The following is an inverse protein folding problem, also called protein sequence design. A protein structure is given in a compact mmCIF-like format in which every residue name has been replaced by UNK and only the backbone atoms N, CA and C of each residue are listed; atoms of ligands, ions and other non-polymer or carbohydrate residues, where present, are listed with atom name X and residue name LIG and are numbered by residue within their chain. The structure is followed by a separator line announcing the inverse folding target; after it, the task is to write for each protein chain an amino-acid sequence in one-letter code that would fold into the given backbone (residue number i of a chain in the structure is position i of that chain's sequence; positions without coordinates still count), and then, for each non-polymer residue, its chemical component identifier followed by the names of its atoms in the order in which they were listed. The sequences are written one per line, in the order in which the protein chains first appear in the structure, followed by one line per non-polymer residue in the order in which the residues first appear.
data_IF_071969309942
#
_entry.id   IF_071969309942
#
_cell.length_a   1.000
_cell.length_b   1.000
_cell.length_c   1.000
_cell.angle_alpha   90.00
_cell.angle_beta   90.00
_cell.angle_gamma   90.00
#
_symmetry.space_group_name_H-M   'P 1'
#
loop_
_entity.id
_entity.type
_entity.pdbx_description
1 polymer ?
#
# COMPACT_ATOMS: atom_id res chain seq x y z
N UNK A 1 11.39 24.95 10.70
CA UNK A 1 12.58 23.92 12.06
C UNK A 1 12.31 22.73 12.19
N UNK A 2 11.47 21.99 11.58
CA UNK A 2 11.67 20.29 11.26
C UNK A 2 12.28 19.93 10.04
N UNK A 3 12.43 20.49 9.12
CA UNK A 3 12.94 20.62 7.83
C UNK A 3 15.01 20.86 8.00
N UNK A 4 15.02 21.53 8.82
CA UNK A 4 16.62 21.90 9.25
C UNK A 4 17.02 20.62 10.12
N UNK A 5 16.02 20.21 10.93
CA UNK A 5 16.96 18.94 11.81
C UNK A 5 16.68 17.57 11.09
N UNK A 6 16.08 17.43 10.34
CA UNK A 6 16.14 15.98 9.26
C UNK A 6 16.88 15.99 8.54
N UNK A 7 17.84 17.43 7.77
CA UNK A 7 19.14 17.31 6.95
C UNK A 7 20.08 17.58 7.17
N UNK A 8 20.22 17.82 8.74
CA UNK A 8 21.48 18.59 9.03
C UNK A 8 21.94 17.60 9.78
N UNK A 9 21.61 16.30 9.98
CA UNK A 9 22.89 15.40 11.20
C UNK A 9 22.77 14.15 10.28
N UNK A 10 21.93 14.15 9.18
CA UNK A 10 21.72 12.66 8.53
C UNK A 10 22.80 13.26 7.43
N UNK A 11 24.13 12.19 7.07
CA UNK A 11 25.05 12.01 6.54
C UNK A 11 24.53 10.61 6.12
N UNK A 12 23.69 10.17 5.52
CA UNK A 12 23.72 9.40 4.84
C UNK A 12 24.71 8.84 3.57
N UNK A 13 24.83 7.10 3.33
CA UNK A 13 25.43 6.75 2.13
C UNK A 13 24.85 7.80 1.22
N UNK A 14 26.01 8.41 0.10
CA UNK A 14 25.48 8.31 -1.19
C UNK A 14 24.02 7.12 -2.22
N UNK A 15 24.24 5.86 -1.62
CA UNK A 15 23.06 5.05 -2.29
C UNK A 15 21.93 5.10 -1.33
N UNK A 16 22.01 5.52 -0.35
CA UNK A 16 20.92 5.64 0.64
C UNK A 16 19.68 6.81 -0.09
N UNK A 17 21.06 8.17 0.09
CA UNK A 17 19.89 8.82 -0.80
C UNK A 17 19.50 9.01 -2.43
N UNK A 18 20.11 8.14 -2.57
CA UNK A 18 19.58 7.84 -4.43
C UNK A 18 18.56 6.52 -4.01
N UNK A 19 18.26 6.03 -3.23
CA UNK A 19 17.06 5.74 -3.04
C UNK A 19 15.96 5.95 -2.28
N UNK A 20 15.82 7.13 -1.35
CA UNK A 20 15.32 8.24 -1.29
C UNK A 20 14.74 9.27 -2.34
N UNK A 21 15.17 9.71 -3.24
CA UNK A 21 15.25 10.25 -4.38
C UNK A 21 14.34 9.70 -5.45
N UNK A 22 14.70 8.37 -5.30
CA UNK A 22 14.47 7.14 -6.87
C UNK A 22 12.67 7.27 -6.01
N UNK A 23 12.72 6.49 -4.64
CA UNK A 23 11.12 6.40 -4.13
C UNK A 23 10.41 7.28 -3.95
N UNK A 24 10.75 8.82 -4.25
CA UNK A 24 10.16 10.10 -4.39
C UNK A 24 9.77 10.17 -5.79
N UNK A 25 10.75 9.91 -7.05
CA UNK A 25 10.50 10.00 -8.46
C UNK A 25 9.52 8.57 -8.73
N UNK A 26 9.67 7.41 -8.43
CA UNK A 26 9.06 6.69 -8.78
C UNK A 26 7.29 6.28 -8.09
N UNK A 27 7.23 7.16 -6.92
CA UNK A 27 5.93 7.59 -6.38
C UNK A 27 5.28 8.42 -7.09
N UNK A 28 5.80 9.58 -7.40
CA UNK A 28 5.68 10.67 -8.31
C UNK A 28 5.17 9.93 -9.40
N UNK A 29 6.04 9.56 -10.21
CA UNK A 29 5.44 8.59 -11.60
C UNK A 29 4.17 7.68 -11.57
N UNK A 30 4.15 6.85 -10.36
CA UNK A 30 2.74 5.82 -10.15
C UNK A 30 2.14 6.45 -9.78
N UNK A 31 1.91 7.88 -9.15
CA UNK A 31 0.68 8.26 -8.35
C UNK A 31 0.60 9.35 -10.16
N UNK A 32 1.00 9.53 -10.84
CA UNK A 32 1.13 10.45 -11.81
C UNK A 32 -0.26 9.82 -12.58
N UNK A 33 0.24 8.06 -12.67
CA UNK A 33 -0.33 7.05 -13.70
C UNK A 33 -1.65 6.18 -13.03
N UNK A 34 -1.26 5.60 -12.63
CA UNK A 34 -2.10 4.51 -11.61
C UNK A 34 -3.41 4.83 -11.10
N UNK A 35 -3.59 5.87 -10.21
CA UNK A 35 -4.73 6.45 -9.98
C UNK A 35 -5.82 6.74 -10.83
N UNK A 36 -5.25 7.36 -11.85
CA UNK A 36 -6.25 7.48 -13.40
C UNK A 36 -6.50 6.67 -13.91
N UNK A 37 -5.98 4.90 -13.91
CA UNK A 37 -5.57 3.93 -14.72
C UNK A 37 -7.39 3.52 -15.43
N UNK A 38 -8.47 3.75 -13.84
CA UNK A 38 -9.63 3.11 -14.25
C UNK A 38 -10.50 4.03 -14.57
N UNK A 39 -9.80 5.45 -14.79
CA UNK A 39 -10.74 6.74 -15.46
C UNK A 39 -10.17 6.49 -17.05
N UNK A 40 -8.90 6.13 -17.71
CA UNK A 40 -8.28 5.94 -18.72
C UNK A 40 -9.06 5.00 -18.99
N UNK A 41 -8.89 3.53 -18.58
CA UNK A 41 -9.61 2.26 -19.55
C UNK A 41 -11.42 2.94 -19.74
N UNK A 42 -11.54 3.15 -18.56
CA UNK A 42 -12.95 3.62 -18.88
C UNK A 42 -13.44 4.55 -20.07
N UNK A 43 -13.16 5.70 -19.98
CA UNK A 43 -13.52 6.70 -20.48
C UNK A 43 -12.28 7.00 -21.85
N UNK A 44 -11.45 6.68 -21.27
CA UNK A 44 -10.80 6.85 -23.32
C UNK A 44 -10.85 5.50 -23.80
N UNK A 45 -10.49 4.19 -23.45
CA UNK A 45 -10.48 2.64 -24.18
C UNK A 45 -12.01 2.52 -24.10
N UNK A 46 -13.20 2.88 -23.39
CA UNK A 46 -14.42 2.43 -23.45
C UNK A 46 -14.84 0.78 -22.86
N UNK A 47 -13.72 0.34 -22.09
CA UNK A 47 -14.12 -0.97 -21.53
C UNK A 47 -15.19 -0.55 -20.73
N UNK A 48 -16.01 -1.28 -19.82
CA UNK A 48 -16.62 -1.72 -19.25
C UNK A 48 -16.34 -1.79 -17.33
N UNK A 49 -16.92 -1.21 -16.34
CA UNK A 49 -16.45 -0.85 -15.08
C UNK A 49 -15.81 -2.52 -14.65
N UNK A 50 -16.39 -3.41 -15.03
CA UNK A 50 -16.63 -5.28 -14.35
C UNK A 50 -15.20 -5.18 -14.86
N UNK A 51 -15.07 -4.94 -16.67
CA UNK A 51 -13.32 -5.58 -17.12
C UNK A 51 -12.61 -4.72 -16.47
N UNK A 52 -12.74 -3.04 -16.51
CA UNK A 52 -11.83 -2.09 -15.61
C UNK A 52 -11.17 -2.34 -14.49
N UNK A 53 -12.46 -3.04 -13.25
CA UNK A 53 -12.28 -3.62 -11.81
C UNK A 53 -11.16 -4.82 -11.84
N UNK A 54 -11.72 -6.06 -13.23
CA UNK A 54 -10.60 -7.03 -13.24
C UNK A 54 -8.94 -6.54 -13.17
N UNK A 55 -9.23 -5.72 -14.66
CA UNK A 55 -7.57 -5.65 -14.78
C UNK A 55 -7.09 -4.61 -13.92
N UNK A 56 -7.43 -3.84 -13.06
CA UNK A 56 -6.96 -3.60 -11.96
C UNK A 56 -6.83 -4.58 -10.75
N UNK A 57 -7.55 -5.52 -10.48
CA UNK A 57 -7.21 -6.59 -9.48
C UNK A 57 -6.33 -7.55 -9.98
N UNK A 58 -5.89 -7.84 -11.45
CA UNK A 58 -4.51 -8.53 -11.62
C UNK A 58 -3.18 -8.26 -11.55
N UNK A 59 -3.55 -6.59 -10.83
CA UNK A 59 -2.21 -6.07 -10.58
C UNK A 59 -2.16 -6.05 -9.03
N UNK A 60 -2.85 -6.26 -8.58
CA UNK A 60 -3.00 -5.98 -7.30
C UNK A 60 -2.58 -7.53 -7.14
N UNK A 61 -3.45 -8.87 -7.52
CA UNK A 61 -3.09 -10.32 -7.11
C UNK A 61 -1.97 -10.41 -7.70
N UNK A 62 -0.78 -10.72 -8.90
CA UNK A 62 0.81 -10.78 -9.01
C UNK A 62 1.12 -9.62 -8.26
N UNK A 63 1.11 -8.88 -7.77
CA UNK A 63 1.95 -8.24 -6.66
C UNK A 63 1.84 -8.85 -5.51
N UNK A 64 1.47 -9.31 -4.83
CA UNK A 64 1.33 -10.24 -3.70
C UNK A 64 2.14 -11.01 -3.40
N UNK A 65 1.75 -11.85 -4.90
CA UNK A 65 2.56 -13.33 -4.98
C UNK A 65 4.32 -12.54 -5.34
N UNK A 66 4.21 -11.84 -6.05
CA UNK A 66 5.49 -10.90 -6.78
C UNK A 66 6.50 -10.20 -5.54
N UNK A 67 5.97 -9.69 -4.03
CA UNK A 67 6.33 -9.24 -3.27
C UNK A 67 7.23 -10.10 -2.67
N UNK A 68 6.84 -11.46 -2.31
CA UNK A 68 7.46 -12.47 -1.41
C UNK A 68 9.08 -12.94 -2.33
N UNK A 69 8.36 -12.97 -3.46
CA UNK A 69 9.15 -14.07 -4.54
C UNK A 69 10.43 -12.84 -4.95
N UNK A 70 9.81 -11.78 -4.96
CA UNK A 70 11.04 -10.27 -5.31
C UNK A 70 12.30 -9.99 -4.35
N UNK A 71 11.84 -10.14 -3.45
CA UNK A 71 12.54 -10.52 -1.73
C UNK A 71 13.58 -11.21 -1.95
N UNK A 72 13.09 -12.80 -2.10
CA UNK A 72 14.32 -14.16 -2.20
C UNK A 72 14.66 -13.68 -3.56
N UNK A 73 14.39 -13.42 -4.43
CA UNK A 73 15.11 -13.10 -5.47
C UNK A 73 16.45 -11.94 -5.23
N UNK A 74 16.05 -10.64 -4.90
CA UNK A 74 16.88 -9.84 -4.47
C UNK A 74 18.00 -10.38 -3.56
N UNK A 75 17.84 -11.14 -2.76
CA UNK A 75 19.07 -12.23 -1.67
C UNK A 75 19.74 -12.90 -2.56
N UNK A 76 19.13 -13.61 -3.84
CA UNK A 76 20.14 -14.69 -4.25
C UNK A 76 21.07 -13.75 -5.54
N UNK A 77 20.32 -13.10 -6.61
CA UNK A 77 20.92 -12.22 -7.42
C UNK A 77 21.53 -10.67 -7.17
N UNK A 78 21.39 -10.41 -5.60
CA UNK A 78 22.08 -8.58 -5.32
C UNK A 78 20.99 -7.98 -5.48
N UNK A 79 20.57 -6.74 -4.54
CA UNK A 79 19.66 -6.16 -4.85
C UNK A 79 19.71 -4.91 -6.08
N UNK A 80 20.76 -4.51 -6.83
CA UNK A 80 21.07 -3.19 -7.48
C UNK A 80 20.38 -4.38 -9.07
N UNK A 81 20.94 -5.62 -9.59
CA UNK A 81 20.57 -6.02 -10.90
C UNK A 81 19.02 -6.51 -10.69
N UNK A 82 17.92 -7.11 -9.60
CA UNK A 82 16.91 -7.04 -9.24
C UNK A 82 16.24 -5.22 -9.61
N UNK A 83 16.37 -4.33 -9.17
CA UNK A 83 15.94 -3.11 -8.79
C UNK A 83 16.23 -2.73 -10.44
N UNK A 84 17.40 -2.67 -11.28
CA UNK A 84 17.45 -2.27 -12.29
C UNK A 84 16.60 -2.53 -13.23
N UNK A 85 16.96 -4.14 -13.24
CA UNK A 85 15.96 -5.01 -14.10
C UNK A 85 14.38 -4.44 -14.11
N UNK A 86 13.88 -4.49 -12.78
CA UNK A 86 12.65 -4.15 -12.07
C UNK A 86 11.96 -2.82 -12.77
N UNK A 87 12.58 -1.92 -12.95
CA UNK A 87 12.81 -0.03 -13.21
C UNK A 87 12.47 -0.20 -14.64
N UNK A 88 13.56 -0.93 -15.62
CA UNK A 88 13.74 -0.96 -16.55
C UNK A 88 12.28 -1.44 -17.00
N UNK A 89 11.98 -2.75 -16.78
CA UNK A 89 10.77 -3.33 -17.24
C UNK A 89 9.70 -2.43 -16.73
N UNK A 90 9.09 -1.94 -15.81
CA UNK A 90 8.53 -1.15 -15.31
C UNK A 90 8.30 -0.07 -16.11
N UNK A 91 9.31 0.66 -16.55
CA UNK A 91 9.01 1.42 -17.59
C UNK A 91 8.52 1.15 -19.26
N UNK A 92 9.26 0.11 -19.56
CA UNK A 92 8.30 -0.37 -20.43
C UNK A 92 6.59 -0.75 -20.84
N UNK A 93 6.32 -1.26 -19.48
CA UNK A 93 5.22 -1.70 -19.15
C UNK A 93 3.98 -0.40 -19.22
N UNK A 94 4.85 1.04 -18.94
CA UNK A 94 4.42 2.37 -18.93
C UNK A 94 4.35 2.58 -20.50
N UNK A 95 5.23 2.64 -21.09
CA UNK A 95 4.96 2.76 -22.25
C UNK A 95 4.07 2.08 -23.04
N UNK A 96 3.60 0.65 -22.77
CA UNK A 96 2.64 -0.38 -23.34
C UNK A 96 1.41 -0.04 -22.90
N UNK A 97 1.29 0.65 -21.99
CA UNK A 97 0.04 1.11 -21.25
C UNK A 97 -0.44 2.33 -22.03
N UNK A 98 0.67 3.33 -22.88
CA UNK A 98 0.42 4.66 -23.79
C UNK A 98 -0.16 4.02 -24.72
N UNK A 99 0.31 2.83 -25.44
CA UNK A 99 -0.19 2.68 -26.88
C UNK A 99 -0.38 1.23 -27.08
N UNK A 100 -1.40 1.05 -25.87
CA UNK A 100 -2.37 -0.45 -25.95
C UNK A 100 -3.33 0.09 -26.23
N UNK A 101 -4.19 -0.69 -27.15
CA UNK A 101 -5.77 -0.71 -27.55
C UNK A 101 -6.75 -1.81 -27.17
N UNK A 102 -6.13 -2.71 -26.96
CA UNK A 102 -6.83 -4.06 -27.18
C UNK A 102 -7.04 -4.31 -25.44
N UNK A 103 -8.27 -5.08 -25.32
CA UNK A 103 -8.38 -4.87 -23.69
C UNK A 103 -7.52 -6.48 -23.33
N UNK A 104 -7.13 -7.08 -23.85
CA UNK A 104 -6.23 -8.49 -22.87
C UNK A 104 -4.98 -7.56 -23.00
N UNK A 105 -4.06 -7.05 -23.85
CA UNK A 105 -2.96 -6.35 -23.64
C UNK A 105 -3.01 -5.69 -22.15
N UNK A 106 -4.15 -4.61 -21.63
CA UNK A 106 -4.46 -4.03 -21.00
C UNK A 106 -4.50 -5.15 -19.34
N UNK A 107 -4.65 -6.47 -19.10
CA UNK A 107 -4.55 -7.43 -18.90
C UNK A 107 -3.26 -7.96 -18.37
N UNK A 108 -2.55 -8.07 -19.37
CA UNK A 108 -0.81 -8.34 -19.53
C UNK A 108 0.24 -7.06 -18.33
N UNK A 109 -0.15 -5.84 -19.29
CA UNK A 109 0.65 -4.45 -18.53
C UNK A 109 -0.03 -4.22 -17.22
N UNK A 110 -0.99 -4.99 -16.95
CA UNK A 110 -1.68 -4.54 -15.34
C UNK A 110 -0.89 -5.73 -14.31
N UNK A 111 -0.95 -6.58 -14.91
CA UNK A 111 0.11 -8.04 -14.19
C UNK A 111 1.53 -7.80 -14.11
N UNK A 112 2.32 -6.97 -15.22
CA UNK A 112 3.46 -6.64 -15.12
C UNK A 112 3.26 -5.78 -14.23
N UNK A 113 2.47 -4.45 -13.90
CA UNK A 113 2.87 -3.34 -13.51
C UNK A 113 2.93 -3.89 -12.24
N UNK A 114 1.84 -5.18 -11.76
CA UNK A 114 2.06 -5.50 -10.18
C UNK A 114 3.50 -6.46 -9.94
N UNK A 115 3.73 -6.87 -10.90
CA UNK A 115 4.74 -8.07 -10.73
C UNK A 115 5.94 -6.40 -10.25
N UNK A 116 6.68 -5.98 -11.34
CA UNK A 116 7.53 -5.28 -11.38
C UNK A 116 7.56 -4.26 -10.19
N UNK A 117 6.38 -3.47 -9.45
CA UNK A 117 6.06 -2.47 -8.58
C UNK A 117 6.65 -3.80 -7.69
N UNK A 118 6.23 -4.74 -7.51
CA UNK A 118 6.26 -5.39 -5.66
C UNK A 118 7.41 -6.38 -6.10
N UNK A 119 8.10 -6.36 -6.73
CA UNK A 119 9.38 -6.91 -6.77
C UNK A 119 10.65 -5.80 -6.32
N UNK A 120 10.43 -4.15 -6.99
CA UNK A 120 11.05 -3.29 -6.48
C UNK A 120 11.34 -2.65 -5.12
N UNK A 121 9.99 -2.74 -4.60
CA UNK A 121 9.25 -1.89 -3.05
C UNK A 121 10.34 -2.62 -1.94
N UNK A 122 10.36 -4.15 -1.73
CA UNK A 122 10.93 -5.05 -0.74
C UNK A 122 12.26 -4.75 -1.02
N UNK A 123 12.83 -4.99 -2.52
CA UNK A 123 14.12 -4.61 -2.17
C UNK A 123 15.02 -3.34 -2.06
N UNK A 124 14.18 -2.74 -2.55
CA UNK A 124 14.51 -1.10 -2.08
C UNK A 124 14.65 -0.55 -0.90
N UNK A 125 14.00 -1.49 -0.15
CA UNK A 125 13.44 -1.11 1.35
C UNK A 125 14.96 -2.21 1.93
N UNK A 126 15.41 -3.16 1.60
CA UNK A 126 16.00 -4.00 1.73
C UNK A 126 18.00 -3.17 1.73
N UNK A 127 18.22 -2.80 0.48
CA UNK A 127 19.24 -1.67 0.22
C UNK A 127 19.05 -0.66 0.76
N UNK A 128 18.58 0.10 1.14
CA UNK A 128 18.45 0.77 2.31
C UNK A 128 19.14 0.48 3.78
N UNK A 129 18.55 -0.45 4.38
CA UNK A 129 18.90 -0.91 5.20
C UNK A 129 20.35 -1.05 5.04
N UNK A 130 20.68 -1.99 3.97
CA UNK A 130 21.97 -2.49 3.81
C UNK A 130 22.96 -1.55 3.82
N UNK A 131 22.57 -0.34 3.08
CA UNK A 131 23.31 0.64 3.19
C UNK A 131 23.51 1.66 4.35
N UNK A 132 23.07 1.53 4.97
CA UNK A 132 22.48 2.72 6.31
C UNK A 132 22.84 1.82 7.68
N UNK A 133 23.83 2.24 8.49
CA UNK A 133 24.29 1.94 10.20
C UNK A 133 22.85 2.06 10.89
N UNK A 134 22.76 1.13 11.62
CA UNK A 134 21.65 0.96 12.47
C UNK A 134 20.51 1.66 13.33
N UNK A 135 21.92 2.80 14.20
CA UNK A 135 21.26 3.91 14.80
C UNK A 135 21.13 5.02 14.14
N UNK A 136 20.60 4.66 12.62
CA UNK A 136 20.39 5.61 11.60
C UNK A 136 19.34 5.00 10.81
N UNK A 137 18.77 4.10 10.60
CA UNK A 137 17.87 3.06 9.95
C UNK A 137 16.34 3.79 10.53
N UNK A 138 16.09 4.44 11.67
CA UNK A 138 15.20 4.53 11.30
C UNK A 138 14.63 6.07 10.47
N UNK A 139 15.91 7.17 10.63
CA UNK A 139 15.78 8.33 10.31
C UNK A 139 15.67 8.08 8.62
N UNK A 140 16.35 7.00 7.88
CA UNK A 140 16.53 6.96 6.19
C UNK A 140 15.05 6.51 6.01
N UNK A 141 14.06 5.28 6.81
CA UNK A 141 13.30 4.74 6.52
C UNK A 141 11.87 6.11 6.54
N UNK A 142 12.41 7.04 7.69
CA UNK A 142 11.48 7.86 7.64
C UNK A 142 11.63 9.09 6.48
N UNK A 143 12.75 9.21 6.44
CA UNK A 143 12.84 10.02 5.09
C UNK A 143 12.34 9.52 4.02
N UNK A 144 12.23 8.19 3.84
CA UNK A 144 11.66 7.25 2.34
C UNK A 144 9.92 7.47 2.72
N UNK A 145 10.16 7.34 3.69
CA UNK A 145 8.45 7.48 3.97
C UNK A 145 8.09 8.69 4.02
N UNK A 146 8.64 10.00 3.95
CA UNK A 146 8.59 11.47 3.58
C UNK A 146 8.36 11.31 2.26
N UNK A 147 9.61 10.92 1.80
CA UNK A 147 9.84 10.85 -0.12
C UNK A 147 8.44 10.33 -0.54
N UNK A 148 7.40 8.83 -0.43
CA UNK A 148 6.32 8.18 -0.76
C UNK A 148 5.36 9.35 -0.57
N UNK A 149 5.05 10.34 0.53
CA UNK A 149 4.03 11.02 0.74
C UNK A 149 4.11 12.23 0.00
N UNK A 150 5.11 12.24 -0.05
CA UNK A 150 5.31 13.99 -0.96
C UNK A 150 5.18 13.28 -2.86
N UNK A 151 5.66 12.45 -3.15
CA UNK A 151 5.23 11.74 -4.36
C UNK A 151 3.71 11.69 -4.14
N UNK A 152 2.63 11.05 -3.22
CA UNK A 152 1.69 10.85 -3.32
C UNK A 152 0.95 11.97 -3.52
N UNK A 153 1.18 13.61 -3.07
CA UNK A 153 0.60 14.53 -3.68
C UNK A 153 1.22 15.16 -4.34
N UNK A 154 2.31 15.61 -5.01
CA UNK A 154 2.80 16.06 -6.27
C UNK A 154 2.17 15.72 -7.07
N UNK A 155 2.30 13.91 -7.76
CA UNK A 155 1.89 13.03 -8.55
C UNK A 155 0.86 13.13 -9.28
N UNK A 156 -0.42 13.08 -8.44
CA UNK A 156 -1.35 13.74 -9.28
C UNK A 156 -1.97 15.15 -9.72
N UNK A 157 -1.18 15.57 -9.46
CA UNK A 157 -0.91 17.31 -9.71
C UNK A 157 -0.40 17.06 -10.82
N UNK A 158 0.59 16.70 -11.31
CA UNK A 158 1.67 16.48 -12.13
C UNK A 158 0.71 15.76 -13.47
N UNK A 159 0.29 14.73 -13.03
CA UNK A 159 -0.43 13.43 -14.29
C UNK A 159 -2.02 14.33 -14.60
N UNK A 160 -2.65 15.26 -14.04
CA UNK A 160 -3.69 15.93 -14.57
C UNK A 160 -3.21 17.28 -15.14
N UNK A 161 -2.43 18.07 -14.72
CA UNK A 161 -1.58 19.11 -15.85
C UNK A 161 -1.07 18.41 -17.02
N UNK A 162 -0.47 16.85 -17.42
CA UNK A 162 -0.42 16.03 -18.19
C UNK A 162 -1.70 15.37 -19.43
N UNK A 163 -2.49 15.82 -18.53
CA UNK A 163 -4.14 15.42 -19.04
C UNK A 163 -4.38 13.81 -18.91
N UNK A 164 -3.88 13.55 -17.59
CA UNK A 164 -4.63 12.64 -16.90
C UNK A 164 -6.18 12.47 -16.74
N UNK A 165 -6.82 11.15 -17.62
CA UNK A 165 -7.93 11.60 -17.17
C UNK A 165 -8.95 12.61 -18.55
N UNK A 166 -8.46 12.96 -19.46
CA UNK A 166 -8.59 13.23 -20.73
C UNK A 166 -8.23 12.83 -21.74
N UNK A 167 -9.23 12.79 -23.13
CA UNK A 167 -8.99 12.01 -24.20
C UNK A 167 -7.58 12.38 -24.88
N UNK A 168 -6.56 12.44 -24.02
CA UNK A 168 -5.11 12.52 -24.71
C UNK A 168 -4.36 11.86 -23.14
N UNK A 169 -4.53 11.02 -22.45
CA UNK A 169 -3.74 10.19 -21.32
C UNK A 169 -2.54 9.76 -21.52
N UNK A 170 -1.95 9.85 -22.89
CA UNK A 170 -0.68 9.40 -23.21
C UNK A 170 0.68 10.05 -22.62
N UNK A 171 0.50 11.33 -22.18
CA UNK A 171 1.81 11.96 -21.78
C UNK A 171 1.88 11.38 -19.98
N UNK A 172 0.85 11.28 -19.39
CA UNK A 172 1.18 11.05 -18.02
C UNK A 172 2.43 9.61 -18.16
N UNK A 173 1.69 8.59 -18.85
CA UNK A 173 2.67 7.45 -18.96
C UNK A 173 3.78 7.35 -19.85
N UNK A 174 4.06 8.23 -20.76
CA UNK A 174 5.07 8.37 -21.20
C UNK A 174 6.46 8.86 -20.30
N UNK A 175 5.86 10.09 -19.47
CA UNK A 175 6.42 10.90 -18.87
C UNK A 175 6.46 9.94 -17.12
N UNK A 176 6.54 8.90 -16.90
CA UNK A 176 6.31 8.63 -16.15
C UNK A 176 7.01 7.23 -16.14
N UNK A 177 7.48 6.65 -17.84
CA UNK A 177 8.57 5.81 -18.27
C UNK A 177 9.33 6.41 -18.38
N UNK A 178 9.77 7.56 -18.55
CA UNK A 178 10.81 8.46 -18.68
C UNK A 178 11.61 8.70 -17.18
N UNK A 179 11.04 8.63 -16.41
CA UNK A 179 11.74 8.93 -14.65
C UNK A 179 11.50 7.64 -14.28
N UNK A 180 11.05 6.50 -14.56
CA UNK A 180 11.62 5.28 -14.34
C UNK A 180 12.77 4.68 -14.99
N UNK A 181 13.07 4.72 -15.90
CA UNK A 181 13.89 4.49 -16.88
C UNK A 181 15.54 5.70 -16.31
N UNK A 182 15.24 6.71 -16.39
CA UNK A 182 16.54 7.57 -15.80
C UNK A 182 16.74 7.27 -14.26
N UNK A 183 15.58 6.76 -13.26
CA UNK A 183 16.01 6.13 -12.47
C UNK A 183 16.96 4.31 -12.26
N UNK A 184 16.92 3.39 -13.36
CA UNK A 184 17.45 2.37 -13.54
C UNK A 184 18.40 2.97 -14.12
N UNK A 185 18.95 3.97 -14.65
CA UNK A 185 20.08 4.22 -14.97
C UNK A 185 20.73 4.60 -14.11
N UNK A 186 20.24 5.81 -12.87
CA UNK A 186 20.91 5.78 -11.92
C UNK A 186 21.50 4.78 -10.90
N UNK A 187 20.61 3.45 -10.88
CA UNK A 187 21.06 2.49 -10.36
C UNK A 187 22.29 1.88 -11.13
N UNK A 188 22.37 1.22 -12.32
CA UNK A 188 23.60 1.07 -12.51
C UNK A 188 24.56 2.12 -12.60
N UNK A 189 24.54 3.38 -12.34
CA UNK A 189 25.80 4.48 -12.28
C UNK A 189 26.12 3.42 -10.66
N UNK A 190 25.13 3.69 -9.61
CA UNK A 190 25.28 2.95 -8.39
C UNK A 190 26.24 2.21 -8.21
N UNK A 191 25.53 1.08 -8.98
CA UNK A 191 26.02 -0.14 -8.98
C UNK A 191 27.44 -0.38 -9.79
N UNK A 192 28.10 0.54 -10.08
CA UNK A 192 29.57 0.77 -10.82
C UNK A 192 30.47 1.54 -9.70
N UNK A 193 29.82 2.50 -9.61
CA UNK A 193 30.95 3.40 -8.70
C UNK A 193 30.92 2.78 -6.91
N UNK A 194 29.62 1.94 -6.38
CA UNK A 194 29.54 1.51 -5.19
C UNK A 194 29.29 0.24 -4.97
N UNK A 195 30.49 -0.53 -4.89
CA UNK A 195 30.64 -1.76 -4.87
C UNK A 195 29.94 -2.68 -3.85
N UNK A 196 29.03 -2.68 -3.36
CA UNK A 196 27.97 -3.55 -2.53
C UNK A 196 28.76 -4.93 -1.76
N UNK A 197 29.20 -4.66 -0.66
CA UNK A 197 29.37 -6.45 -0.34
C UNK A 197 28.21 -7.24 -0.06
N UNK A 198 28.61 -8.46 -0.41
CA UNK A 198 27.44 -9.57 -0.08
C UNK A 198 27.34 -9.97 0.91
N UNK A 199 26.18 -9.37 2.11
CA UNK A 199 26.36 -9.93 3.40
C UNK A 199 25.78 -11.45 3.25
N UNK A 200 27.03 -12.39 4.64
CA UNK A 200 26.97 -13.48 4.56
C UNK A 200 25.20 -14.02 5.06
N UNK A 201 24.73 -15.10 4.20
CA UNK A 201 24.05 -15.41 3.93
C UNK A 201 23.01 -15.34 5.88
N UNK A 202 22.15 -15.06 6.08
CA UNK A 202 21.93 -15.34 7.26
C UNK A 202 20.78 -16.87 7.00
N UNK A 203 21.10 -17.44 8.04
CA UNK A 203 20.73 -18.80 8.08
C UNK A 203 19.15 -19.20 7.65
N UNK A 204 18.90 -19.52 6.73
CA UNK A 204 17.19 -19.91 6.20
C UNK A 204 16.51 -20.65 7.00
N UNK A 205 16.16 -20.12 7.86
CA UNK A 205 14.89 -21.00 8.85
C UNK A 205 13.61 -21.63 7.39
N UNK A 206 13.57 -22.53 7.14
CA UNK A 206 12.80 -23.33 6.06
C UNK A 206 11.11 -22.63 6.23
N UNK A 207 10.92 -21.95 4.75
CA UNK A 207 9.18 -21.48 5.10
C UNK A 207 8.52 -22.24 5.18
N UNK A 208 8.11 -23.48 5.13
CA UNK A 208 7.49 -24.03 5.41
C UNK A 208 7.25 -24.27 7.12
N UNK A 209 8.08 -24.18 7.87
CA UNK A 209 8.27 -24.14 9.36
C UNK A 209 7.68 -22.82 9.77
N UNK A 210 7.90 -21.90 9.39
CA UNK A 210 7.72 -20.35 9.34
C UNK A 210 6.29 -20.36 9.11
N UNK A 211 5.50 -20.83 8.06
CA UNK A 211 4.51 -20.80 7.89
C UNK A 211 3.47 -21.33 8.60
N UNK A 212 4.11 -22.52 9.19
CA UNK A 212 3.47 -23.33 9.78
C UNK A 212 3.03 -22.68 11.57
N UNK A 213 3.89 -21.66 11.84
CA UNK A 213 3.79 -21.15 13.10
C UNK A 213 3.27 -20.48 12.96
N UNK A 214 3.00 -19.12 11.86
CA UNK A 214 2.35 -17.99 11.75
C UNK A 214 0.67 -18.63 11.77
N UNK A 215 0.41 -19.58 10.67
CA UNK A 215 -0.98 -19.38 10.57
C UNK A 215 -1.50 -20.43 11.55
N UNK A 216 -0.86 -20.97 12.79
CA UNK A 216 -1.30 -21.51 13.86
C UNK A 216 -1.52 -20.44 14.60
N UNK A 217 -1.30 -19.31 14.51
CA UNK A 217 -1.48 -18.39 16.05
C UNK A 217 -2.36 -17.66 15.57
N UNK A 218 -3.60 -18.37 16.23
CA UNK A 218 -5.37 -17.70 16.35
C UNK A 218 -5.52 -16.19 16.34
N UNK A 219 -4.45 -15.69 16.91
CA UNK A 219 -4.46 -13.94 17.05
C UNK A 219 -4.09 -13.53 15.94
N UNK A 220 -2.90 -14.07 15.52
CA UNK A 220 -2.92 -13.54 14.11
C UNK A 220 -3.66 -14.15 12.51
N UNK A 221 -4.45 -15.20 12.58
CA UNK A 221 -5.21 -15.30 11.85
C UNK A 221 -6.58 -14.59 11.65
N UNK A 222 -6.99 -14.31 13.32
CA UNK A 222 -8.26 -13.23 12.65
C UNK A 222 -7.82 -12.29 12.69
N UNK A 223 -6.66 -11.78 12.92
CA UNK A 223 -6.10 -10.16 12.51
C UNK A 223 -6.03 -10.55 11.06
N UNK A 224 -5.35 -11.05 10.53
CA UNK A 224 -5.42 -10.85 9.02
C UNK A 224 -6.07 -11.79 7.77
N UNK A 225 -7.06 -12.06 8.96
CA UNK A 225 -8.83 -12.59 8.05
C UNK A 225 -9.51 -11.21 8.26
N UNK A 226 -9.38 -10.42 9.28
CA UNK A 226 -10.37 -8.71 8.92
C UNK A 226 -9.31 -7.89 8.51
N UNK A 227 -8.22 -8.21 8.16
CA UNK A 227 -7.35 -7.49 7.36
C UNK A 227 -7.43 -6.96 5.96
N UNK A 228 -8.25 -8.39 5.33
CA UNK A 228 -8.59 -8.82 4.05
C UNK A 228 -9.33 -7.76 3.62
N UNK A 229 -10.66 -7.90 4.77
CA UNK A 229 -11.54 -6.97 4.13
C UNK A 229 -10.87 -5.46 4.40
N UNK A 230 -10.24 -4.88 5.21
CA UNK A 230 -10.26 -3.51 5.53
C UNK A 230 -9.25 -3.24 4.24
N UNK A 231 -7.97 -4.13 3.45
CA UNK A 231 -7.24 -3.61 2.53
C UNK A 231 -7.96 -3.23 1.29
N UNK A 232 -9.03 -4.60 1.41
CA UNK A 232 -10.26 -4.10 0.10
C UNK A 232 -10.37 -2.95 -0.12
N UNK A 233 -11.29 -2.41 1.22
CA UNK A 233 -11.43 -1.07 1.76
C UNK A 233 -11.04 -0.14 1.17
N UNK A 234 -9.81 -0.18 1.58
CA UNK A 234 -8.59 0.96 1.02
C UNK A 234 -7.95 0.52 -0.02
N UNK A 235 -8.23 -0.36 -0.91
CA UNK A 235 -8.33 -0.76 -2.49
C UNK A 235 -9.15 0.71 -3.09
N UNK A 236 -10.36 0.68 -2.69
CA UNK A 236 -11.67 1.44 -3.81
C UNK A 236 -10.84 2.89 -3.47
N UNK A 237 -10.15 3.47 -3.07
CA UNK A 237 -9.90 4.45 -3.10
C UNK A 237 -9.07 4.94 -4.46
N UNK A 238 -8.27 3.78 -5.68
CA UNK A 238 -7.11 3.78 -6.47
C UNK A 238 -8.33 3.06 -7.82
N UNK A 239 -9.06 2.68 -7.40
CA UNK A 239 -10.33 1.31 -8.18
C UNK A 239 -11.58 2.29 -8.31
N UNK A 240 -12.34 1.59 -7.39
CA UNK A 240 -14.03 2.16 -7.95
C UNK A 240 -14.23 3.64 -7.50
N UNK A 241 -13.83 4.47 -6.84
CA UNK A 241 -13.37 5.96 -6.75
C UNK A 241 -13.15 6.43 -7.92
N UNK A 242 -11.96 6.08 -8.31
CA UNK A 242 -11.25 6.52 -9.75
C UNK A 242 -12.89 6.30 -10.98
N UNK A 243 -13.34 5.44 -10.66
CA UNK A 243 -14.13 5.20 -11.87
C UNK A 243 -15.33 6.27 -11.14
N UNK A 244 -15.64 5.66 -10.49
CA UNK A 244 -17.26 6.77 -9.83
C UNK A 244 -17.07 7.96 -9.82
N UNK A 245 -16.39 8.83 -9.26
CA UNK A 245 -16.15 10.30 -9.17
C UNK A 245 -15.09 10.40 -10.15
N UNK A 246 -14.70 9.55 -10.77
CA UNK A 246 -13.26 11.03 -11.57
C UNK A 246 -13.81 10.67 -13.05
N UNK A 247 -14.83 9.49 -13.52
CA UNK A 247 -15.13 9.32 -14.64
C UNK A 247 -16.01 10.27 -15.51
N UNK A 248 -16.46 11.58 -14.17
CA UNK A 248 -16.87 12.89 -14.56
C UNK A 248 -16.18 13.76 -13.96
N UNK A 249 -15.89 14.17 -12.67
CA UNK A 249 -15.27 15.04 -12.20
C UNK A 249 -13.52 14.63 -11.85
N UNK A 250 -12.66 14.55 -12.76
CA UNK A 250 -11.64 14.46 -12.35
C UNK A 250 -10.66 14.90 -11.72
N UNK A 251 -10.83 16.48 -11.87
CA UNK A 251 -10.08 17.50 -10.78
C UNK A 251 -10.74 17.16 -9.26
N UNK A 252 -11.74 16.83 -9.11
CA UNK A 252 -12.68 16.36 -7.45
C UNK A 252 -11.54 15.20 -7.36
N UNK A 253 -11.60 13.98 -7.58
CA UNK A 253 -10.86 12.70 -8.03
C UNK A 253 -9.31 13.25 -7.10
N UNK A 254 -8.96 13.92 -8.04
CA UNK A 254 -7.34 14.51 -8.13
C UNK A 254 -7.39 15.33 -6.57
N UNK A 255 -7.89 15.65 -6.22
CA UNK A 255 -8.37 16.61 -5.18
C UNK A 255 -8.38 16.21 -3.80
N UNK A 256 -9.37 15.22 -3.71
CA UNK A 256 -9.73 14.12 -2.94
C UNK A 256 -8.14 13.34 -2.27
N UNK A 257 -7.25 12.88 -3.16
CA UNK A 257 -6.02 12.66 -3.41
C UNK A 257 -4.92 13.36 -2.33
N UNK A 258 -5.26 14.26 -2.55
CA UNK A 258 -4.00 15.49 -1.72
C UNK A 258 -5.01 15.70 -0.96
N UNK A 259 -6.09 15.82 -0.33
CA UNK A 259 -7.06 15.53 0.93
C UNK A 259 -6.53 14.23 1.58
N UNK A 260 -6.39 13.25 0.98
CA UNK A 260 -5.51 12.19 1.79
C UNK A 260 -4.36 11.90 1.93
N UNK A 261 -3.71 12.51 1.32
CA UNK A 261 -2.39 12.49 1.47
C UNK A 261 -1.97 13.56 2.47
N UNK A 262 -2.50 14.93 2.82
CA UNK A 262 -2.33 15.78 3.87
C UNK A 262 -2.99 15.47 4.75
N UNK A 263 -4.24 14.52 5.09
CA UNK A 263 -4.69 13.89 6.37
C UNK A 263 -3.81 13.03 6.76
N UNK A 264 -3.15 12.31 6.40
CA UNK A 264 -2.40 11.33 6.94
C UNK A 264 -1.33 12.18 7.58
N UNK A 265 -0.57 13.06 6.94
CA UNK A 265 0.38 13.94 7.68
C UNK A 265 0.32 14.71 9.01
N UNK A 266 -0.54 14.87 8.85
CA UNK A 266 -1.62 15.98 10.21
C UNK A 266 -2.14 14.82 11.21
N UNK A 267 -2.67 13.77 10.89
CA UNK A 267 -3.13 12.98 11.59
C UNK A 267 -2.61 11.88 12.23
N UNK A 268 -1.65 11.54 11.33
CA UNK A 268 -1.04 10.20 11.55
C UNK A 268 -0.50 10.46 13.20
N UNK A 269 0.76 11.43 13.59
CA UNK A 269 1.19 11.27 14.71
C UNK A 269 0.39 11.23 15.84
N UNK A 270 -0.81 12.12 15.91
CA UNK A 270 -1.84 12.11 17.02
C UNK A 270 -2.77 11.37 17.29
N UNK A 271 -3.22 10.84 15.45
CA UNK A 271 -4.03 9.10 16.08
C UNK A 271 -3.02 8.03 16.76
N UNK A 272 -2.09 7.71 16.04
CA UNK A 272 -0.92 7.07 16.90
C UNK A 272 -0.52 7.12 18.54
N UNK A 273 -0.48 8.50 19.23
CA UNK A 273 -0.53 8.66 20.16
C UNK A 273 -1.72 8.69 21.40
N UNK A 274 -3.02 9.00 20.27
CA UNK A 274 -4.22 8.80 21.12
C UNK A 274 -4.47 6.84 21.28
N UNK A 275 -4.17 6.83 20.02
CA UNK A 275 -4.62 4.94 20.13
C UNK A 275 -3.71 3.86 21.08
N UNK A 276 -2.88 4.48 21.37
CA UNK A 276 -2.16 3.78 22.82
C UNK A 276 -2.55 3.69 24.25
N UNK A 277 -4.06 4.63 24.14
CA UNK A 277 -4.84 4.28 25.33
C UNK A 277 -5.99 2.93 25.08
N UNK A 278 -5.67 2.63 23.60
CA UNK A 278 -6.69 0.87 23.60
C UNK A 278 -5.67 0.38 23.28
N UNK A 279 -6.10 -1.19 23.49
CA UNK A 279 -5.60 -1.92 22.70
C UNK A 279 -6.19 -2.31 20.74
N UNK A 280 -4.35 -2.90 20.53
CA UNK A 280 -4.78 -2.81 19.51
C UNK A 280 -6.10 -3.11 18.38
N UNK A 281 -6.23 -4.16 18.88
CA UNK A 281 -7.71 -4.37 18.15
C UNK A 281 -8.87 -3.71 18.63
N UNK A 282 -8.94 -3.05 19.62
CA UNK A 282 -10.21 -2.33 19.91
C UNK A 282 -9.72 -1.04 18.72
N UNK A 283 -8.65 -0.45 18.70
CA UNK A 283 -7.92 0.36 17.72
C UNK A 283 -8.42 -0.23 16.30
N UNK A 284 -8.19 -1.39 16.00
CA UNK A 284 -8.10 -1.87 14.74
C UNK A 284 -9.89 -1.78 14.37
N UNK A 285 -10.54 -1.90 15.44
CA UNK A 285 -12.26 -1.80 15.29
C UNK A 285 -12.83 -0.32 15.03
N UNK A 286 -12.07 0.37 15.82
CA UNK A 286 -12.19 1.51 15.34
C UNK A 286 -11.77 2.45 14.33
N UNK A 287 -10.97 2.06 13.89
CA UNK A 287 -10.74 2.23 12.17
C UNK A 287 -11.21 1.48 11.33
N UNK A 288 -11.79 0.20 11.23
CA UNK A 288 -12.45 -0.19 10.82
C UNK A 288 -14.48 1.00 10.48
N UNK A 289 -14.76 1.28 11.53
CA UNK A 289 -15.59 2.16 11.47
C UNK A 289 -15.51 3.18 10.77
N UNK A 290 -14.38 4.04 10.93
CA UNK A 290 -13.89 5.18 9.95
C UNK A 290 -13.71 5.06 8.34
N UNK A 291 -13.04 3.81 8.40
CA UNK A 291 -13.08 3.40 6.96
C UNK A 291 -14.70 3.03 6.22
N UNK A 292 -15.64 2.18 6.95
CA UNK A 292 -16.62 2.31 6.22
C UNK A 292 -17.45 3.28 6.12
N UNK A 293 -17.57 4.30 7.06
CA UNK A 293 -18.17 5.64 6.97
C UNK A 293 -17.61 6.55 6.08
N UNK A 294 -16.37 6.54 5.89
CA UNK A 294 -15.92 7.32 4.90
C UNK A 294 -16.23 7.00 3.61
N UNK A 295 -15.83 5.64 3.11
CA UNK A 295 -16.68 4.70 2.26
C UNK A 295 -17.96 5.64 1.71
N UNK A 296 -18.76 5.24 2.98
CA UNK A 296 -20.27 5.19 2.47
C UNK A 296 -20.44 7.07 2.26
N UNK A 297 -19.82 7.97 3.08
CA UNK A 297 -19.81 9.35 2.30
C UNK A 297 -19.56 9.69 0.98
N UNK A 298 -18.70 8.76 -0.14
CA UNK A 298 -18.64 9.36 -1.17
C UNK A 298 -19.75 8.67 -2.25
N UNK A 299 -20.71 7.85 -1.49
CA UNK A 299 -22.06 7.47 -2.46
C UNK A 299 -23.10 8.80 -2.15
N UNK A 300 -22.93 9.28 -1.16
CA UNK A 300 -23.95 10.07 -0.68
C UNK A 300 -24.17 11.65 -0.60
N UNK A 301 -22.30 11.85 -1.03
CA UNK A 301 -22.32 13.45 -1.04
C UNK A 301 -21.61 13.89 -2.82
N UNK A 302 -22.33 14.61 -2.68
CA UNK A 302 -22.14 15.32 -4.58
C UNK A 302 -20.89 16.41 -4.26
N UNK A 303 -21.18 17.21 -3.25
CA UNK A 303 -20.64 18.49 -2.40
C UNK A 303 -19.29 18.17 -2.34
N UNK A 304 -18.13 19.08 -2.82
CA UNK A 304 -16.93 18.57 -2.75
C UNK A 304 -16.25 18.84 -1.68
N UNK A 305 -16.77 19.61 -0.36
CA UNK A 305 -16.50 19.95 0.52
C UNK A 305 -16.83 18.76 1.19
N UNK A 306 -17.84 18.27 1.68
CA UNK A 306 -18.54 17.01 1.80
C UNK A 306 -17.42 15.74 1.38
N UNK A 307 -17.46 15.46 0.42
CA UNK A 307 -16.34 14.42 -0.26
C UNK A 307 -15.08 14.61 0.55
N UNK A 308 -14.58 15.56 0.84
CA UNK A 308 -13.31 15.89 1.35
C UNK A 308 -13.46 15.91 2.85
N UNK A 309 -14.30 15.88 3.71
CA UNK A 309 -14.53 15.37 4.94
C UNK A 309 -14.99 14.09 4.72
N UNK A 310 -15.67 13.64 3.79
CA UNK A 310 -15.57 11.56 3.76
C UNK A 310 -14.41 11.00 3.55
N UNK A 311 -13.34 11.74 2.90
CA UNK A 311 -12.03 11.51 2.75
C UNK A 311 -10.98 11.13 3.74
N UNK A 312 -11.41 12.52 4.79
CA UNK A 312 -10.69 12.39 5.85
C UNK A 312 -11.06 11.55 6.94
N UNK A 313 -12.65 11.31 7.11
CA UNK A 313 -12.67 9.85 7.91
C UNK A 313 -12.34 9.21 7.46
N UNK A 314 -12.40 8.55 6.11
CA UNK A 314 -11.82 7.08 5.26
C UNK A 314 -10.12 7.38 6.10
N UNK A 315 -9.48 8.42 5.55
CA UNK A 315 -8.11 8.29 6.27
C UNK A 315 -7.85 8.71 7.59
N UNK A 316 -8.51 8.72 8.40
CA UNK A 316 -8.67 8.24 9.63
C UNK A 316 -8.83 6.70 9.98
N UNK A 317 -9.57 6.39 9.20
CA UNK A 317 -9.60 4.90 9.38
C UNK A 317 -8.28 4.33 8.78
N UNK A 318 -7.95 4.58 7.46
CA UNK A 318 -6.92 4.12 6.87
C UNK A 318 -5.62 3.98 8.09
N UNK A 319 -5.28 5.08 8.60
CA UNK A 319 -3.85 5.76 10.00
C UNK A 319 -4.31 4.70 10.76
N UNK A 320 -5.38 4.63 11.16
CA UNK A 320 -5.84 3.58 12.53
C UNK A 320 -5.67 1.67 11.92
N UNK A 321 -5.92 1.91 11.04
CA UNK A 321 -6.08 0.15 10.45
C UNK A 321 -4.16 -0.51 10.12
N UNK A 322 -3.85 0.39 9.51
CA UNK A 322 -2.47 0.33 8.67
C UNK A 322 -1.30 0.51 10.06
N UNK A 323 -1.22 1.38 10.64
CA UNK A 323 -0.40 2.04 11.55
C UNK A 323 -0.46 1.07 12.87
N UNK A 324 -1.74 0.72 13.28
CA UNK A 324 -1.67 -0.20 14.52
C UNK A 324 -1.90 -1.63 14.44
N UNK A 325 -2.48 -2.04 12.99
CA UNK A 325 -2.21 -3.28 12.38
C UNK A 325 -0.40 -3.44 12.25
N UNK A 326 0.29 -2.73 11.96
CA UNK A 326 1.76 -3.27 12.23
C UNK A 326 2.17 -3.59 13.65
N UNK A 327 1.78 -2.45 14.35
CA UNK A 327 2.34 -2.13 16.12
C UNK A 327 1.27 -4.05 16.84
N UNK A 328 0.36 -4.34 16.61
CA UNK A 328 -0.18 -5.81 16.53
C UNK A 328 0.68 -6.80 16.44
N UNK A 329 1.25 -6.51 15.33
CA UNK A 329 2.10 -7.41 14.70
C UNK A 329 3.04 -7.63 15.15
N UNK A 330 4.01 -6.67 16.18
CA UNK A 330 5.01 -6.25 16.69
C UNK A 330 4.85 -6.58 18.25
N UNK A 331 3.53 -6.68 18.95
CA UNK A 331 2.67 -7.50 20.01
C UNK A 331 2.83 -8.90 20.04
N UNK A 332 2.61 -9.28 18.89
CA UNK A 332 2.05 -11.15 18.88
C UNK A 332 3.40 -12.12 18.45
N UNK A 333 4.09 -11.09 17.53
CA UNK A 333 4.93 -11.77 16.98
C UNK A 333 5.79 -12.61 17.80
N UNK A 334 6.84 -13.24 18.19
CA UNK A 334 7.92 -13.71 18.77
C UNK A 334 9.14 -13.15 17.95
N UNK A 335 10.31 -12.72 18.67
CA UNK A 335 11.02 -11.57 17.94
C UNK A 335 12.24 -12.70 16.97
N UNK A 336 12.36 -13.56 17.03
CA UNK A 336 12.94 -14.37 15.84
C UNK A 336 12.05 -14.60 14.56
N UNK A 337 10.59 -14.69 14.84
CA UNK A 337 9.51 -14.63 13.67
C UNK A 337 8.92 -13.60 13.29
N UNK A 338 9.32 -12.09 13.65
CA UNK A 338 8.61 -11.04 13.33
C UNK A 338 8.97 -10.51 11.81
N UNK A 339 9.52 -11.23 11.05
CA UNK A 339 9.70 -10.98 9.53
C UNK A 339 8.91 -11.80 8.98
N UNK A 340 8.09 -13.01 9.37
CA UNK A 340 7.69 -14.10 8.83
C UNK A 340 5.78 -13.70 8.97
N UNK A 341 5.73 -12.95 10.58
CA UNK A 341 4.51 -12.62 10.87
C UNK A 341 4.02 -11.11 9.76
N UNK A 342 4.96 -10.03 9.74
CA UNK A 342 4.95 -9.05 8.61
C UNK A 342 5.01 -9.30 7.10
N UNK A 343 5.55 -10.36 6.60
CA UNK A 343 5.38 -11.28 5.22
C UNK A 343 3.99 -11.99 4.91
N UNK A 344 3.50 -12.55 5.90
CA UNK A 344 2.58 -13.46 6.19
C UNK A 344 1.28 -12.28 5.87
N UNK A 345 1.35 -11.44 6.63
CA UNK A 345 0.07 -9.71 6.95
C UNK A 345 0.00 -9.55 5.28
N UNK A 346 1.12 -9.53 3.96
CA UNK A 346 1.59 -8.96 2.84
C UNK A 346 -0.64 -10.32 1.87
N UNK A 347 -0.79 -11.48 2.35
CA UNK A 347 -1.81 -12.19 2.20
C UNK A 347 -3.14 -11.31 2.46
N UNK A 348 -2.91 -9.85 3.19
CA UNK A 348 -4.22 -9.20 3.00
C UNK A 348 -4.58 -8.71 1.83
N UNK A 349 -3.29 -8.14 1.20
CA UNK A 349 -3.42 -7.79 -0.12
C UNK A 349 -4.72 -8.56 -1.33
N UNK A 350 -5.13 -9.60 -1.32
CA UNK A 350 -6.25 -10.62 -2.01
C UNK A 350 -7.27 -10.05 -1.84
N UNK A 351 -7.09 -9.41 -0.45
CA UNK A 351 -8.93 -8.40 -0.36
C UNK A 351 -8.74 -7.29 -1.17
N UNK A 352 -8.11 -6.36 -1.39
CA UNK A 352 -8.03 -5.38 -2.33
C UNK A 352 -8.07 -5.92 -3.93
N UNK A 353 -7.37 -6.96 -4.42
CA UNK A 353 -7.43 -7.36 -5.32
C UNK A 353 -9.16 -8.35 -5.57
N UNK A 354 -9.55 -8.43 -5.03
CA UNK A 354 -10.79 -8.82 -4.97
C UNK A 354 -11.95 -7.71 -4.66
N UNK A 355 -11.65 -7.06 -3.77
CA UNK A 355 -12.56 -5.45 -3.91
C UNK A 355 -12.62 -4.36 -5.17
N UNK A 356 -11.44 -4.81 -5.48
CA UNK A 356 -11.09 -3.83 -6.86
C UNK A 356 -12.01 -4.53 -7.92
N UNK A 357 -12.80 -5.64 -8.45
CA UNK A 357 -13.05 -6.15 -9.23
C UNK A 357 -14.46 -5.94 -8.55
N UNK A 358 -15.22 -6.60 -7.31
CA UNK A 358 -16.53 -6.08 -7.05
C UNK A 358 -16.87 -4.67 -7.18
N UNK A 359 -16.27 -3.74 -6.84
CA UNK A 359 -16.39 -2.21 -6.98
C UNK A 359 -16.63 -2.15 -8.74
N UNK A 360 -15.74 -2.52 -9.31
CA UNK A 360 -16.32 -2.73 -10.98
C UNK A 360 -17.57 -3.51 -11.24
N UNK A 361 -17.78 -4.60 -10.63
CA UNK A 361 -19.06 -5.42 -11.07
C UNK A 361 -20.03 -4.53 -10.55
N UNK A 362 -20.19 -3.93 -8.87
CA UNK A 362 -21.06 -2.91 -8.36
C UNK A 362 -21.26 -1.78 -9.44
N UNK A 363 -20.60 -1.10 -9.79
CA UNK A 363 -20.67 0.27 -10.91
C UNK A 363 -21.39 -0.73 -12.26
N UNK A 364 -20.85 -1.53 -12.71
CA UNK A 364 -21.45 -2.15 -14.08
C UNK A 364 -22.91 -2.60 -13.80
N UNK A 365 -23.41 -3.29 -12.69
CA UNK A 365 -24.84 -3.76 -12.82
C UNK A 365 -25.48 -2.70 -11.99
N UNK A 366 -25.31 -2.34 -11.10
CA UNK A 366 -25.83 -1.14 -10.40
C UNK A 366 -26.01 0.64 -11.40
N UNK A 367 -24.95 0.80 -11.58
CA UNK A 367 -25.08 1.74 -12.57
C UNK A 367 -24.43 3.10 -11.61
N UNK A 368 -23.66 4.28 -12.22
CA UNK A 368 -23.51 5.08 -11.33
C UNK A 368 -24.32 6.15 -10.62
N UNK A 369 -25.59 6.25 -11.29
CA UNK A 369 -26.44 6.87 -10.49
C UNK A 369 -26.56 5.64 -9.07
N UNK A 370 -26.43 4.96 -8.83
CA UNK A 370 -26.80 4.33 -7.30
C UNK A 370 -25.61 4.37 -6.15
N UNK A 371 -24.69 5.35 -6.30
CA UNK A 371 -23.42 5.59 -6.02
C UNK A 371 -24.12 5.46 -4.34
N UNK A 372 -25.18 5.50 -3.28
CA UNK A 372 -25.65 5.64 -2.40
C UNK A 372 -25.80 3.75 -2.01
N UNK A 373 -25.96 3.18 -2.64
CA UNK A 373 -26.07 1.55 -2.69
C UNK A 373 -25.00 0.73 -2.64
N UNK A 374 -24.26 1.01 -3.87
CA UNK A 374 -22.68 0.82 -3.83
C UNK A 374 -22.01 0.89 -2.92
N UNK A 375 -22.07 2.12 -2.61
CA UNK A 375 -21.11 2.72 -1.16
C UNK A 375 -21.36 1.75 -0.27
N UNK A 376 -22.35 1.65 0.06
CA UNK A 376 -23.27 1.13 1.49
C UNK A 376 -22.60 -0.24 1.59
N UNK A 377 -22.67 -0.78 0.16
CA UNK A 377 -22.45 -2.33 0.04
C UNK A 377 -20.85 -2.62 0.30
N UNK A 378 -20.44 -1.49 0.26
CA UNK A 378 -18.97 -1.57 0.30
C UNK A 378 -18.52 -1.37 1.63
N UNK A 379 -19.09 -0.24 2.42
CA UNK A 379 -19.16 -0.54 3.97
C UNK A 379 -19.46 -1.50 4.62
N UNK A 380 -20.34 -2.39 3.98
CA UNK A 380 -20.82 -3.53 5.09
C UNK A 380 -19.62 -4.26 5.14
N UNK A 381 -19.49 -4.61 3.66
CA UNK A 381 -18.27 -5.43 3.03
C UNK A 381 -16.91 -5.35 4.26
N UNK A 382 -16.22 -3.87 4.57
CA UNK A 382 -15.45 -3.82 5.18
C UNK A 382 -15.90 -4.13 6.76
N UNK A 383 -17.02 -3.50 7.15
CA UNK A 383 -17.48 -4.18 8.30
C UNK A 383 -17.21 -5.67 9.00
N UNK A 384 -17.67 -6.30 8.07
CA UNK A 384 -16.80 -8.08 8.13
C UNK A 384 -15.66 -8.04 8.95
N UNK A 385 -14.75 -7.19 8.50
CA UNK A 385 -13.54 -7.54 9.32
C UNK A 385 -14.15 -7.26 10.84
N UNK A 386 -15.11 -6.67 11.85
CA UNK A 386 -15.10 -6.29 12.78
C UNK A 386 -15.50 -8.04 13.76
N UNK A 387 -16.38 -8.91 13.46
CA UNK A 387 -16.35 -9.95 14.14
C UNK A 387 -14.89 -11.00 14.08
N UNK A 388 -14.15 -10.67 13.00
CA UNK A 388 -12.95 -11.23 12.70
C UNK A 388 -12.02 -10.35 14.17
N UNK A 389 -11.78 -9.39 14.45
CA UNK A 389 -11.30 -8.40 15.29
C UNK A 389 -11.62 -8.48 16.78
N UNK A 390 -12.81 -8.62 16.98
CA UNK A 390 -13.67 -9.21 18.20
C UNK A 390 -12.70 -10.00 18.86
N UNK A 391 -12.89 -11.34 18.06
CA UNK A 391 -12.61 -13.17 18.36
C UNK A 391 -11.20 -12.69 18.85
N UNK A 392 -10.26 -12.22 18.11
CA UNK A 392 -8.60 -12.21 18.15
C UNK A 392 -8.82 -11.61 19.43
N UNK A 393 -9.18 -10.05 19.74
CA UNK A 393 -9.17 -9.56 21.15
C UNK A 393 -9.57 -10.55 22.11
N UNK A 394 -10.51 -11.21 22.09
CA UNK A 394 -11.31 -12.36 23.13
C UNK A 394 -9.94 -13.31 23.38
N UNK A 395 -9.05 -14.14 22.28
CA UNK A 395 -8.25 -15.48 22.31
C UNK A 395 -7.02 -14.49 23.22
N UNK A 396 -6.65 -12.88 22.37
CA UNK A 396 -5.49 -12.62 23.10
C UNK A 396 -5.80 -12.21 24.80
N UNK A 397 -6.60 -11.58 24.70
CA UNK A 397 -7.05 -11.20 26.66
C UNK A 397 -6.98 -12.63 27.09
N UNK A 398 -7.59 -13.49 26.83
CA UNK A 398 -7.34 -14.85 27.54
C UNK A 398 -5.82 -15.38 27.94
N UNK A 399 -5.51 -15.01 26.53
CA UNK A 399 -3.71 -15.38 26.25
C UNK A 399 -3.09 -14.68 27.74
N UNK A 400 -3.28 -12.98 27.81
CA UNK A 400 -2.88 -12.58 28.98
C UNK A 400 -3.37 -12.89 30.34
N UNK A 401 -4.28 -13.45 30.76
CA UNK A 401 -5.01 -13.73 31.84
C UNK A 401 -4.88 -14.84 32.25
N UNK A 402 -4.63 -16.09 31.44
CA UNK A 402 -3.30 -17.18 31.31
C UNK A 402 -2.12 -16.81 31.84
N UNK A 403 -1.11 -16.24 31.30
CA UNK A 403 0.22 -15.60 31.81
C UNK A 403 0.52 -15.26 33.33
N UNK A 404 -0.70 -13.96 33.49
CA UNK A 404 -0.68 -13.39 34.56
C UNK A 404 -0.98 -14.38 35.85
N UNK A 405 -1.80 -15.23 35.44
CA UNK A 405 -2.28 -16.99 36.59
C UNK A 405 -0.95 -17.42 36.73
N UNK A 406 -0.07 -17.75 35.90
CA UNK A 406 1.03 -18.96 35.57
C UNK A 406 2.05 -18.02 36.69
N UNK A 407 2.39 -16.61 36.20
CA UNK A 407 3.42 -16.18 37.20
C UNK A 407 3.36 -15.87 38.14
N UNK A 408 1.98 -15.32 38.59
CA UNK A 408 1.24 -15.70 40.48
C UNK A 408 1.52 -16.93 41.10
N UNK A 409 1.29 -17.88 40.44
CA UNK A 409 1.44 -19.21 40.70
C UNK A 409 2.62 -19.39 41.13
N UNK A 410 3.83 -19.20 40.12
CA UNK A 410 5.21 -19.27 40.31
C UNK A 410 5.53 -18.59 41.18
N UNK A 411 5.74 -17.34 41.73
CA UNK A 411 6.02 -16.73 42.65
C UNK A 411 5.29 -16.65 43.77
N UNK A 412 4.26 -17.45 43.73
CA UNK A 412 3.62 -18.39 45.01
C UNK A 412 4.17 -19.83 45.54
N UNK A 413 5.11 -20.35 44.90
CA UNK A 413 5.60 -21.27 45.03
C UNK A 413 7.26 -21.21 45.33
N UNK A 414 7.94 -19.87 45.20
CA UNK A 414 8.88 -19.94 45.85
C UNK A 414 9.37 -18.33 46.96
#
# INVERSE_FOLDING_TARGET
MIFKTLFHKAQFHPVAWGVIIGTFLSRTGFFMTLPFLGIYLGKEKGIDPATVGAILAISLLVGTVSSFAGGALSDRLGRYPVMITAMGAWSLVLVGFAFASETWIFFVLSALNGLFRNVFEPTARALLADVTPEDRRTDAFNARYFAINLGGAIGPLIGLKLGAGSSSSLLPFLVSAIIFALYAVLLVVFMLLFKLEAKEKSAVVSINQMARIVFTDKVFLYFLLGNIFVAGAYSHLDTTLSQYIGHDRVEAYSFLFIVNTLAVLIFQYPLARLMKRFSSLAALKIGCLFFGLGLFGFGIFDNLFLLACSMVVFTIGEILCFVVGDVLIGEIAPGHLRGAYYGASGFAFIGQSASAWVGGILLKYLGFDQGPLIFAILMLLTFIAFPFYQRGQHILEQRQKLKVSCEKTTEAIV
#
